data_IF_387978026693
#
_entry.id   IF_387978026693
#
_cell.length_a   1.000
_cell.length_b   1.000
_cell.length_c   1.000
_cell.angle_alpha   90.00
_cell.angle_beta   90.00
_cell.angle_gamma   90.00
#
_symmetry.space_group_name_H-M   'P 1'
#
loop_
_entity.id
_entity.type
_entity.pdbx_description
1 polymer ?
#
# COMPACT_ATOMS: atom_id res chain seq x y z
N UNK A 1 -1.78 -51.20 32.48
CA UNK A 1 -0.42 -50.84 32.38
C UNK A 1 0.14 -49.56 32.44
N UNK A 2 0.63 -49.17 33.09
CA UNK A 2 1.47 -47.90 32.75
C UNK A 2 2.62 -47.44 32.25
N UNK A 3 2.59 -46.80 30.68
CA UNK A 3 3.23 -46.88 30.00
C UNK A 3 4.21 -45.78 30.65
N UNK A 4 5.20 -46.32 30.79
CA UNK A 4 6.58 -45.68 31.30
C UNK A 4 7.66 -45.07 30.17
N UNK A 5 7.75 -43.57 29.94
CA UNK A 5 8.66 -42.57 29.17
C UNK A 5 9.57 -43.62 29.03
N UNK A 6 10.60 -43.81 27.69
CA UNK A 6 11.68 -44.35 27.67
C UNK A 6 12.92 -43.40 27.55
N UNK A 7 12.52 -42.25 26.90
CA UNK A 7 13.23 -41.07 26.69
C UNK A 7 12.93 -39.67 25.78
N UNK A 8 13.42 -38.92 25.78
CA UNK A 8 13.16 -37.83 24.81
C UNK A 8 14.26 -37.03 24.32
N UNK A 9 13.51 -37.02 22.52
CA UNK A 9 14.67 -36.64 21.37
C UNK A 9 14.44 -35.09 21.36
N UNK A 10 15.44 -34.14 21.57
CA UNK A 10 15.61 -32.95 20.85
C UNK A 10 16.68 -32.93 19.53
N UNK A 11 16.14 -32.03 18.96
CA UNK A 11 16.49 -31.57 17.26
C UNK A 11 16.64 -30.41 17.98
N UNK A 12 17.99 -29.49 17.82
CA UNK A 12 18.07 -28.14 17.73
C UNK A 12 18.07 -27.86 16.63
N UNK A 13 17.92 -26.88 15.76
CA UNK A 13 18.37 -26.28 14.15
C UNK A 13 18.51 -24.65 14.65
N UNK A 14 19.75 -24.03 14.16
CA UNK A 14 20.15 -22.65 14.30
C UNK A 14 19.70 -22.27 13.33
N UNK A 15 18.71 -21.16 13.52
CA UNK A 15 17.30 -20.44 13.33
C UNK A 15 18.09 -18.97 13.10
N UNK A 16 19.44 -18.55 13.61
CA UNK A 16 20.16 -17.12 13.94
C UNK A 16 20.02 -16.63 12.98
N UNK A 17 20.50 -17.27 12.10
CA UNK A 17 20.60 -15.81 10.56
C UNK A 17 19.10 -16.34 9.46
N UNK A 18 17.85 -17.35 9.96
CA UNK A 18 17.12 -16.90 8.90
C UNK A 18 16.20 -15.92 10.11
N UNK A 19 16.15 -15.89 11.29
CA UNK A 19 15.42 -14.59 12.18
C UNK A 19 15.85 -13.41 11.99
N UNK A 20 17.83 -13.26 11.95
CA UNK A 20 17.99 -11.75 11.73
C UNK A 20 17.57 -11.42 10.20
N UNK A 21 17.73 -12.66 9.16
CA UNK A 21 17.48 -11.63 7.60
C UNK A 21 15.36 -11.66 7.95
N UNK A 22 14.78 -11.87 8.44
CA UNK A 22 13.38 -12.40 9.15
C UNK A 22 13.22 -10.67 9.36
N UNK A 23 13.99 -10.85 10.59
CA UNK A 23 13.48 -9.41 11.18
C UNK A 23 13.99 -8.05 10.78
N UNK A 24 15.02 -8.19 9.56
CA UNK A 24 15.93 -7.18 8.64
C UNK A 24 14.78 -6.49 8.10
N UNK A 25 14.11 -7.82 6.96
CA UNK A 25 13.23 -7.61 6.50
C UNK A 25 11.67 -6.53 6.67
N UNK A 26 11.37 -7.33 8.37
CA UNK A 26 10.60 -6.20 8.80
C UNK A 26 11.15 -5.12 8.88
N UNK A 27 11.88 -4.75 9.60
CA UNK A 27 12.15 -3.68 10.02
C UNK A 27 11.92 -2.54 8.51
N UNK A 28 12.78 -2.97 7.64
CA UNK A 28 12.98 -2.39 6.12
C UNK A 28 11.46 -1.69 6.08
N UNK A 29 10.43 -2.75 5.41
CA UNK A 29 9.20 -2.95 5.29
C UNK A 29 8.07 -1.84 6.54
N UNK A 30 8.35 -1.76 7.81
CA UNK A 30 7.93 -0.81 8.77
C UNK A 30 8.54 0.78 8.72
N UNK A 31 9.85 0.55 8.31
CA UNK A 31 10.16 1.95 7.68
C UNK A 31 9.64 2.48 6.51
N UNK A 32 9.19 2.08 5.45
CA UNK A 32 8.75 2.70 4.23
C UNK A 32 7.21 2.64 4.75
N UNK A 33 6.31 1.95 5.20
CA UNK A 33 5.13 1.97 5.75
C UNK A 33 5.06 3.54 6.43
N UNK A 34 6.20 3.79 7.41
CA UNK A 34 5.94 4.67 8.09
C UNK A 34 6.64 6.27 7.42
N UNK A 35 7.34 5.53 6.30
CA UNK A 35 7.38 6.91 5.50
C UNK A 35 6.25 7.50 4.71
N UNK A 36 5.46 6.72 4.19
CA UNK A 36 4.32 6.78 3.55
C UNK A 36 3.57 7.42 4.30
N UNK A 37 3.02 6.58 5.95
CA UNK A 37 2.26 7.05 6.45
C UNK A 37 2.20 8.64 7.34
N UNK A 38 3.27 9.15 7.44
CA UNK A 38 4.05 10.24 7.90
C UNK A 38 4.46 11.19 6.86
N UNK A 39 4.30 11.36 5.75
CA UNK A 39 4.11 11.95 4.42
C UNK A 39 3.29 13.04 4.58
N UNK A 40 3.22 14.60 4.55
CA UNK A 40 2.68 15.48 4.61
C UNK A 40 2.11 15.87 3.23
N UNK A 41 2.08 14.81 1.93
CA UNK A 41 1.29 15.20 1.00
C UNK A 41 0.10 14.09 0.76
N UNK A 42 -0.66 14.05 0.42
CA UNK A 42 -1.42 12.68 0.16
C UNK A 42 -0.78 11.68 -1.13
N UNK A 43 -0.40 10.81 -0.31
CA UNK A 43 -0.09 9.42 -1.29
C UNK A 43 -0.82 8.34 -1.78
N UNK A 44 -0.76 7.90 -2.58
CA UNK A 44 -2.00 6.47 -3.33
C UNK A 44 -0.77 5.73 -4.46
N UNK A 45 -1.14 4.46 -4.02
CA UNK A 45 -0.88 3.51 -4.85
C UNK A 45 -1.90 2.78 -5.71
N UNK A 46 -1.73 2.70 -7.51
CA UNK A 46 -2.85 1.59 -8.11
C UNK A 46 -2.39 0.64 -8.45
N UNK A 47 -3.26 -0.27 -8.96
CA UNK A 47 -2.40 -1.27 -9.67
C UNK A 47 -2.71 -1.01 -10.98
N UNK A 48 -2.35 -2.08 -12.31
CA UNK A 48 -2.38 -2.54 -13.49
C UNK A 48 -3.84 -2.52 -14.02
N UNK A 49 -4.98 -1.98 -13.19
CA UNK A 49 -6.53 -2.35 -13.84
C UNK A 49 -6.40 -0.57 -13.38
N UNK A 50 -5.84 -0.03 -12.57
CA UNK A 50 -6.49 1.15 -11.92
C UNK A 50 -7.01 1.25 -10.47
N UNK A 51 -7.20 0.21 -9.89
CA UNK A 51 -7.55 0.25 -8.44
C UNK A 51 -6.58 0.47 -7.72
N UNK A 52 -7.27 1.05 -6.42
CA UNK A 52 -6.34 1.68 -5.27
C UNK A 52 -5.50 0.47 -4.14
N UNK A 53 -4.15 0.54 -4.20
CA UNK A 53 -3.62 -0.45 -3.60
C UNK A 53 -2.67 0.44 -2.11
N UNK A 54 -2.64 1.44 -2.72
CA UNK A 54 -1.77 2.08 -1.20
C UNK A 54 -2.75 3.62 -0.95
N UNK A 55 -2.80 3.82 -0.03
CA UNK A 55 -3.51 5.30 0.64
C UNK A 55 -3.55 5.26 1.99
N UNK A 56 -2.46 6.80 2.43
CA UNK A 56 -1.84 7.35 3.12
C UNK A 56 -2.69 8.34 4.16
N UNK A 57 -2.41 8.02 5.22
CA UNK A 57 -3.62 9.26 6.34
C UNK A 57 -3.43 10.68 5.48
N UNK A 58 -2.42 10.86 4.87
CA UNK A 58 -2.92 12.03 4.64
C UNK A 58 -3.90 12.28 3.19
N UNK A 59 -3.50 11.46 2.61
CA UNK A 59 -4.72 11.45 1.57
C UNK A 59 -6.22 10.94 2.09
N UNK A 60 -6.53 10.56 3.13
CA UNK A 60 -7.74 10.32 3.85
C UNK A 60 -8.28 11.10 4.34
N UNK A 61 -7.16 12.02 5.10
CA UNK A 61 -7.52 13.54 6.08
C UNK A 61 -7.78 14.39 4.94
N UNK A 62 -7.10 14.48 3.48
CA UNK A 62 -7.39 15.90 2.53
C UNK A 62 -8.59 15.43 2.02
N UNK A 63 -8.61 14.21 1.47
CA UNK A 63 -9.97 13.22 0.23
C UNK A 63 -11.36 13.01 0.97
N UNK A 64 -11.17 13.03 2.83
CA UNK A 64 -12.37 12.68 3.55
C UNK A 64 -12.99 10.73 3.50
N UNK A 65 -11.90 10.36 2.34
CA UNK A 65 -12.20 9.08 2.52
C UNK A 65 -11.15 7.68 3.00
N UNK A 66 -11.28 7.37 4.02
CA UNK A 66 -10.74 6.29 4.50
C UNK A 66 -10.42 4.60 4.00
N UNK A 67 -8.85 4.50 3.87
CA UNK A 67 -8.20 3.33 3.71
C UNK A 67 -9.06 1.98 3.51
N UNK A 68 -9.99 1.93 4.08
CA UNK A 68 -10.52 0.65 4.00
C UNK A 68 -11.84 1.09 3.11
N UNK A 69 -12.21 2.68 2.90
CA UNK A 69 -13.50 2.98 1.71
C UNK A 69 -12.61 2.82 0.67
N UNK A 70 -11.05 2.83 0.31
CA UNK A 70 -10.94 3.03 -0.76
C UNK A 70 -9.89 2.43 -1.71
N UNK A 71 -9.64 1.05 -0.76
CA UNK A 71 -9.05 -0.10 -1.18
C UNK A 71 -9.52 -0.89 -1.95
N UNK A 72 -8.82 -1.08 -3.41
CA UNK A 72 -9.57 -2.10 -4.23
C UNK A 72 -10.47 -1.66 -4.83
N UNK A 73 -10.85 -0.47 -5.03
CA UNK A 73 -11.42 0.96 -6.06
C UNK A 73 -11.35 1.10 -7.10
N UNK A 74 -11.60 1.48 -7.89
CA UNK A 74 -11.30 2.29 -9.13
C UNK A 74 -10.70 3.73 -8.94
N UNK A 75 -9.61 4.47 -9.06
CA UNK A 75 -9.03 5.34 -8.78
C UNK A 75 -10.14 6.52 -9.37
N UNK A 76 -9.92 6.79 -10.28
CA UNK A 76 -10.18 7.63 -11.13
C UNK A 76 -11.76 7.88 -11.49
N UNK A 77 -12.80 6.06 -11.59
CA UNK A 77 -13.88 6.34 -11.73
C UNK A 77 -14.83 6.83 -10.09
N UNK A 78 -14.08 6.64 -8.96
CA UNK A 78 -15.15 7.33 -7.85
C UNK A 78 -14.33 8.36 -6.78
N UNK A 79 -12.85 8.79 -7.09
CA UNK A 79 -12.70 9.76 -6.72
C UNK A 79 -11.39 11.26 -7.09
N UNK A 80 -12.11 10.94 -8.63
CA UNK A 80 -11.43 11.95 -9.40
C UNK A 80 -12.99 12.49 -10.21
N UNK A 81 -13.00 14.41 -9.97
CA UNK A 81 -13.88 15.28 -11.16
C UNK A 81 -14.07 14.40 -12.11
N UNK A 82 -15.51 14.87 -12.56
CA UNK A 82 -15.72 14.15 -14.06
C UNK A 82 -14.48 14.99 -15.28
N UNK A 83 -14.57 16.48 -15.04
CA UNK A 83 -13.43 17.43 -15.71
C UNK A 83 -11.71 16.83 -15.61
N UNK A 84 -11.66 15.98 -14.84
CA UNK A 84 -10.40 15.88 -14.68
C UNK A 84 -10.25 14.13 -14.79
N UNK A 85 -11.30 13.64 -14.79
CA UNK A 85 -11.54 11.85 -15.34
C UNK A 85 -10.76 11.44 -16.91
N UNK A 86 -10.88 12.20 -17.86
CA UNK A 86 -10.47 11.98 -19.28
C UNK A 86 -8.61 12.16 -19.07
N UNK A 87 -8.31 13.31 -18.31
CA UNK A 87 -6.99 14.30 -18.03
C UNK A 87 -6.11 12.96 -17.02
N UNK A 88 -6.24 12.43 -16.31
CA UNK A 88 -5.65 11.51 -15.12
C UNK A 88 -5.98 9.73 -16.04
N UNK A 89 -6.94 9.46 -16.90
CA UNK A 89 -6.77 8.59 -17.28
C UNK A 89 -5.46 8.56 -18.19
N UNK A 90 -5.90 9.58 -19.24
CA UNK A 90 -5.09 9.32 -20.23
C UNK A 90 -3.04 9.29 -19.63
N UNK A 91 -3.10 9.94 -17.81
CA UNK A 91 -1.99 10.11 -18.08
C UNK A 91 -1.90 8.60 -17.03
N UNK A 92 -2.42 8.17 -16.51
CA UNK A 92 -2.61 6.83 -15.19
C UNK A 92 -2.29 5.61 -16.82
N UNK A 93 -3.39 5.92 -18.29
CA UNK A 93 -2.43 4.89 -18.68
C UNK A 93 -1.58 4.82 -19.80
N UNK A 94 -0.76 6.08 -19.91
CA UNK A 94 0.32 6.54 -20.36
C UNK A 94 1.99 5.78 -19.37
N UNK A 95 1.74 5.99 -18.37
CA UNK A 95 2.29 5.52 -16.48
C UNK A 95 2.03 3.93 -16.72
N UNK A 96 1.26 3.25 -17.24
CA UNK A 96 1.42 2.08 -17.08
C UNK A 96 1.39 1.24 -18.33
N UNK A 97 2.04 1.88 -19.78
CA UNK A 97 2.31 1.44 -20.63
C UNK A 97 4.15 1.92 -20.50
N UNK A 98 4.36 2.30 -19.54
CA UNK A 98 6.07 2.76 -19.28
C UNK A 98 6.16 3.81 -19.56
N UNK A 99 5.73 4.72 -20.01
CA UNK A 99 5.86 5.85 -19.99
C UNK A 99 6.09 6.91 -18.85
N UNK A 100 6.95 7.31 -18.46
CA UNK A 100 7.12 7.93 -17.07
C UNK A 100 6.53 10.07 -17.91
N UNK A 101 5.51 9.75 -16.73
CA UNK A 101 4.53 10.75 -16.41
C UNK A 101 4.62 11.58 -15.47
N UNK A 102 5.85 12.51 -16.23
CA UNK A 102 6.11 13.27 -15.02
C UNK A 102 4.92 14.39 -14.41
N UNK A 103 4.74 14.57 -13.30
CA UNK A 103 4.49 15.75 -11.90
C UNK A 103 2.70 16.56 -12.72
N UNK A 104 1.38 15.65 -12.87
CA UNK A 104 0.49 15.57 -12.97
C UNK A 104 -0.59 16.98 -11.64
N UNK A 105 -0.65 17.71 -11.67
CA UNK A 105 -1.67 18.58 -10.85
C UNK A 105 -2.93 18.27 -11.11
N UNK A 106 -3.53 16.94 -10.17
CA UNK A 106 -4.74 16.49 -10.13
C UNK A 106 -5.60 17.43 -9.16
N UNK A 107 -6.88 17.83 -9.21
CA UNK A 107 -7.95 18.50 -8.34
C UNK A 107 -8.66 17.60 -8.47
N UNK A 108 -8.59 16.84 -7.14
CA UNK A 108 -9.53 15.93 -6.18
C UNK A 108 -10.31 16.74 -5.58
N UNK A 109 -11.63 15.88 -5.47
CA UNK A 109 -12.97 16.33 -4.36
C UNK A 109 -12.53 15.96 -2.96
N UNK A 110 -12.94 16.23 -2.38
CA UNK A 110 -13.17 15.99 -0.32
C UNK A 110 -14.82 15.73 -0.45
N UNK A 111 -14.81 14.80 0.61
CA UNK A 111 -16.01 14.32 0.76
C UNK A 111 -16.86 15.78 1.37
N UNK A 112 -16.72 17.07 1.29
CA UNK A 112 -17.48 18.16 1.55
C UNK A 112 -18.11 19.04 0.38
N UNK A 113 -17.05 18.38 -0.78
CA UNK A 113 -17.27 19.23 -1.78
C UNK A 113 -16.11 19.49 -2.70
#
# INVERSE_FOLDING_TARGET
>A
AQGKVLGVVGVGQDITSLNSAMHESKRIAEDVTRLIETANAPIFGIDTEGKVTEWNAKASSLLGFGKCETMGKHLVSNFITDEFKESVNKVLSAALSGTDTADFQVSLYTKDG
#
